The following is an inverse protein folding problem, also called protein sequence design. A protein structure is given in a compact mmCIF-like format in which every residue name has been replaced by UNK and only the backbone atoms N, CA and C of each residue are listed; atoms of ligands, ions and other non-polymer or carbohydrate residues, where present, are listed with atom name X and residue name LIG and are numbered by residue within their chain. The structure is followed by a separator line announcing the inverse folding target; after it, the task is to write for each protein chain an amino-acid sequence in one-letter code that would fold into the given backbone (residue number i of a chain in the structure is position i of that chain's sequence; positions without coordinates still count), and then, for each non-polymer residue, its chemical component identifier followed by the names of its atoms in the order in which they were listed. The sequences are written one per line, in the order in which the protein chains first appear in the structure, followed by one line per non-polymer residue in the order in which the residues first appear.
data_IF_638878041412
#
_entry.id   IF_638878041412
#
_cell.length_a   1.000
_cell.length_b   1.000
_cell.length_c   1.000
_cell.angle_alpha   90.00
_cell.angle_beta   90.00
_cell.angle_gamma   90.00
#
_symmetry.space_group_name_H-M   'P 1'
#
loop_
_entity.id
_entity.type
_entity.pdbx_description
1 polymer ?
#
# COMPACT_ATOMS: atom_id res chain seq x y z
N UNK A 1 18.16 33.87 -4.51
CA UNK A 1 18.14 33.25 -5.43
C UNK A 1 19.39 31.89 -5.31
N UNK A 2 20.23 32.31 -4.66
CA UNK A 2 21.35 31.41 -3.89
C UNK A 2 20.77 30.19 -3.04
N UNK A 3 20.48 30.74 -1.85
CA UNK A 3 19.65 30.03 -1.25
C UNK A 3 18.09 28.62 -1.81
N UNK A 4 17.37 28.97 -2.73
CA UNK A 4 16.55 28.16 -3.62
C UNK A 4 17.29 27.17 -4.50
N UNK A 5 18.75 27.33 -4.93
CA UNK A 5 19.53 26.30 -5.30
C UNK A 5 20.11 25.35 -4.39
N UNK A 6 20.50 25.83 -3.20
CA UNK A 6 20.91 25.13 -2.38
C UNK A 6 19.82 24.04 -1.70
N UNK A 7 18.26 24.50 -1.52
CA UNK A 7 17.65 23.63 -1.10
C UNK A 7 17.00 22.53 -2.17
N UNK A 8 16.97 22.93 -3.33
CA UNK A 8 16.94 22.17 -4.77
C UNK A 8 17.95 21.08 -4.83
N UNK A 9 19.19 21.37 -4.94
CA UNK A 9 19.95 20.26 -4.17
C UNK A 9 20.21 19.40 -3.15
N UNK A 10 19.41 20.13 -2.22
CA UNK A 10 19.22 18.73 -0.93
C UNK A 10 18.40 18.07 -1.19
N UNK A 11 17.29 18.48 -1.75
CA UNK A 11 15.92 17.57 -2.21
C UNK A 11 16.40 16.59 -2.80
N UNK A 12 17.26 17.15 -4.12
CA UNK A 12 17.21 15.65 -5.02
C UNK A 12 18.73 15.15 -4.54
N UNK A 13 19.67 15.34 -3.91
CA UNK A 13 20.55 14.76 -3.00
C UNK A 13 20.09 13.65 -2.11
N UNK A 14 18.59 14.28 -1.40
CA UNK A 14 17.37 12.89 -0.94
C UNK A 14 17.28 12.24 -1.52
N UNK A 15 16.16 12.58 -2.79
CA UNK A 15 15.75 11.43 -3.40
C UNK A 15 16.40 10.56 -4.19
N UNK A 16 17.46 11.07 -4.41
CA UNK A 16 18.61 10.29 -5.01
C UNK A 16 19.19 9.38 -4.08
N UNK A 17 19.21 9.21 -2.94
CA UNK A 17 19.43 8.17 -2.13
C UNK A 17 18.04 7.05 -2.03
N UNK A 18 17.00 7.19 -1.93
CA UNK A 18 15.47 6.77 -2.32
C UNK A 18 15.63 6.13 -3.44
N UNK A 19 16.30 6.40 -4.65
CA UNK A 19 15.84 5.86 -6.20
C UNK A 19 15.75 4.59 -5.96
N UNK A 20 16.72 3.96 -5.68
CA UNK A 20 16.43 1.88 -5.65
C UNK A 20 15.26 1.81 -5.22
N UNK A 21 14.45 2.54 -4.46
CA UNK A 21 13.30 1.84 -3.58
C UNK A 21 11.75 2.93 -4.52
N UNK A 22 12.24 3.61 -5.19
CA UNK A 22 11.06 4.47 -6.01
C UNK A 22 10.30 3.97 -6.55
N UNK A 23 10.08 2.50 -6.60
CA UNK A 23 9.02 1.73 -7.48
C UNK A 23 8.17 1.10 -6.42
N UNK A 24 9.05 0.59 -4.93
CA UNK A 24 8.03 -0.06 -4.13
C UNK A 24 7.36 0.91 -3.86
N UNK A 25 7.84 2.53 -3.17
CA UNK A 25 7.31 3.75 -2.83
C UNK A 25 5.93 3.68 -3.88
N UNK A 26 6.19 4.36 -4.55
CA UNK A 26 5.15 4.28 -5.73
C UNK A 26 4.01 3.32 -5.98
N UNK A 27 4.08 2.18 -5.52
CA UNK A 27 3.49 0.76 -5.80
C UNK A 27 2.76 0.74 -4.17
N UNK A 28 2.86 1.27 -3.47
CA UNK A 28 2.72 1.42 -1.47
C UNK A 28 1.73 2.37 -1.56
N UNK A 29 1.70 3.56 -2.54
CA UNK A 29 0.90 4.55 -2.77
C UNK A 29 -0.61 4.23 -3.64
N UNK A 30 0.07 3.98 -4.83
CA UNK A 30 -0.89 3.32 -5.56
C UNK A 30 -2.20 2.09 -4.78
N UNK A 31 -1.40 1.29 -3.96
CA UNK A 31 -2.66 0.45 -3.53
C UNK A 31 -3.35 0.79 -2.17
N UNK A 32 -2.28 1.60 -1.38
CA UNK A 32 -3.71 2.76 -0.69
C UNK A 32 -4.25 3.62 -1.16
N UNK A 33 -4.06 4.42 -2.51
CA UNK A 33 -5.26 4.68 -2.70
C UNK A 33 -6.31 3.29 -3.80
N UNK A 34 -5.88 2.62 -4.25
CA UNK A 34 -6.88 1.90 -4.30
C UNK A 34 -7.92 1.38 -3.21
N UNK A 35 -6.72 1.27 -1.59
CA UNK A 35 -7.80 0.99 -0.72
C UNK A 35 -8.78 1.78 -0.44
N UNK A 36 -8.15 3.14 -0.55
CA UNK A 36 -9.67 4.22 -0.22
C UNK A 36 -10.05 4.33 -1.28
N UNK A 37 -10.42 3.74 -2.58
CA UNK A 37 -11.61 4.29 -3.66
C UNK A 37 -12.18 2.98 -3.47
N UNK A 38 -12.05 1.72 -3.09
CA UNK A 38 -12.61 0.83 -2.66
C UNK A 38 -13.17 1.34 -1.61
N UNK A 39 -12.63 1.48 -0.84
CA UNK A 39 -13.12 1.75 0.91
C UNK A 39 -14.74 2.83 0.55
N UNK A 40 -14.44 4.21 0.10
CA UNK A 40 -15.48 4.72 -0.25
C UNK A 40 -16.59 4.23 -0.97
N UNK A 41 -16.27 2.82 -2.15
CA UNK A 41 -17.56 2.65 -2.39
C UNK A 41 -18.30 1.43 -1.70
N UNK A 42 -17.54 0.89 -1.05
CA UNK A 42 -18.04 0.15 0.07
C UNK A 42 -18.70 0.70 1.00
N UNK A 43 -18.26 1.89 1.58
CA UNK A 43 -19.15 2.95 2.41
C UNK A 43 -20.27 3.65 1.80
N UNK A 44 -20.65 3.77 0.76
CA UNK A 44 -21.35 3.92 -0.02
C UNK A 44 -22.51 3.03 -0.47
N UNK A 45 -21.93 1.68 -0.37
CA UNK A 45 -23.15 1.05 -0.50
C UNK A 45 -23.78 0.28 0.70
N UNK A 46 -22.92 0.48 1.72
CA UNK A 46 -23.76 0.20 3.37
C UNK A 46 -24.27 1.53 3.89
N UNK A 47 -24.40 2.26 3.28
CA UNK A 47 -25.19 4.09 3.27
C UNK A 47 -24.19 4.50 4.64
N UNK A 48 -23.00 4.09 4.91
CA UNK A 48 -22.34 4.75 5.55
C UNK A 48 -21.68 5.63 5.34
N UNK A 49 -21.82 7.38 6.01
CA UNK A 49 -21.31 8.81 5.99
C UNK A 49 -19.67 8.99 5.40
N UNK A 50 -19.73 9.35 4.65
CA UNK A 50 -18.18 9.82 3.75
C UNK A 50 -17.89 10.87 4.94
N UNK A 51 -16.53 10.60 5.80
CA UNK A 51 -16.26 11.74 6.69
C UNK A 51 -14.75 11.90 6.17
N UNK A 52 -14.46 13.07 6.62
CA UNK A 52 -13.17 13.99 6.52
C UNK A 52 -12.06 13.29 7.45
N UNK A 53 -12.62 12.44 8.73
CA UNK A 53 -11.71 11.47 9.58
C UNK A 53 -11.16 10.65 8.55
N UNK A 54 -12.28 9.46 7.49
CA UNK A 54 -11.41 8.60 6.86
C UNK A 54 -10.52 9.13 5.96
N UNK A 55 -10.48 10.29 4.84
CA UNK A 55 -9.85 10.30 4.39
C UNK A 55 -8.24 10.85 4.81
N UNK A 56 -8.41 11.43 6.78
CA UNK A 56 -6.83 11.75 7.54
C UNK A 56 -6.56 10.54 7.65
N UNK A 57 -7.20 9.66 7.93
CA UNK A 57 -6.31 7.95 8.13
C UNK A 57 -5.53 7.65 7.08
N UNK A 58 -6.42 7.80 5.98
CA UNK A 58 -5.82 7.11 4.77
C UNK A 58 -4.54 7.84 4.37
N UNK A 59 -3.91 9.44 4.78
CA UNK A 59 -3.03 10.36 4.65
C UNK A 59 -1.90 9.94 5.76
N UNK A 60 -2.82 9.29 6.90
CA UNK A 60 -1.48 9.35 7.65
C UNK A 60 -1.16 7.71 7.64
N UNK A 61 -2.01 6.69 6.95
CA UNK A 61 -1.70 5.44 6.64
C UNK A 61 -0.13 5.69 5.67
N UNK A 62 -0.46 6.31 4.39
CA UNK A 62 0.61 6.67 3.43
C UNK A 62 1.84 7.51 4.25
N UNK A 63 1.59 8.56 4.88
CA UNK A 63 3.11 8.73 5.75
C UNK A 63 3.74 7.76 6.13
N UNK A 64 3.00 7.07 7.46
CA UNK A 64 3.35 6.10 8.06
C UNK A 64 4.42 4.69 7.40
N UNK A 65 3.61 4.39 5.86
CA UNK A 65 4.20 2.78 5.62
C UNK A 65 5.41 3.77 4.95
N UNK A 66 5.18 4.83 3.75
CA UNK A 66 6.74 5.51 3.42
C UNK A 66 7.39 5.97 4.37
N UNK A 67 7.33 6.17 5.37
CA UNK A 67 8.56 6.33 6.41
C UNK A 67 9.27 5.01 6.65
N UNK A 68 7.97 3.90 6.80
CA UNK A 68 8.61 2.63 7.14
C UNK A 68 9.30 2.16 6.68
N UNK A 69 8.98 1.81 4.96
CA UNK A 69 10.08 1.69 3.51
C UNK A 69 11.10 2.33 3.67
N UNK A 70 11.35 3.62 4.50
CA UNK A 70 12.66 4.75 3.77
C UNK A 70 13.49 4.53 4.93
N UNK A 71 12.96 3.57 6.38
CA UNK A 71 13.59 3.55 7.47
C UNK A 71 14.13 1.79 7.51
N UNK A 72 13.39 1.20 6.33
CA UNK A 72 13.74 -0.33 6.61
C UNK A 72 14.64 -0.21 5.15
N UNK A 73 14.29 0.56 4.70
CA UNK A 73 15.81 0.87 3.25
C UNK A 73 16.98 1.21 3.89
N UNK A 74 17.35 2.22 4.65
CA UNK A 74 18.10 2.60 5.36
C UNK A 74 18.84 1.57 6.25
N UNK A 75 18.12 0.96 7.05
CA UNK A 75 18.58 0.10 7.89
C UNK A 75 19.29 -1.27 7.01
N UNK A 76 18.78 -1.74 5.66
CA UNK A 76 19.15 -2.87 5.07
C UNK A 76 20.56 -2.25 4.58
N UNK A 77 20.55 -1.28 4.12
CA UNK A 77 21.38 -0.65 3.06
C UNK A 77 23.20 0.01 3.89
N UNK A 78 22.69 0.42 4.95
CA UNK A 78 23.49 1.22 5.65
C UNK A 78 23.90 0.53 7.06
N UNK A 79 23.55 -0.60 7.58
CA UNK A 79 23.47 -0.65 9.11
C UNK A 79 23.49 -2.61 8.84
N UNK A 80 22.95 -3.71 7.83
CA UNK A 80 22.86 -4.70 8.00
C UNK A 80 22.67 -5.62 6.64
N UNK A 81 23.44 -5.90 6.16
CA UNK A 81 22.98 -6.66 5.23
C UNK A 81 22.47 -8.35 5.27
N UNK A 82 22.02 -8.56 6.52
CA UNK A 82 21.94 -9.63 7.11
C UNK A 82 20.68 -10.10 7.00
N UNK A 83 19.79 -8.82 7.00
CA UNK A 83 18.09 -9.20 7.48
C UNK A 83 17.44 -8.39 6.40
N UNK A 84 16.67 -8.69 5.31
CA UNK A 84 15.89 -8.34 4.10
C UNK A 84 14.79 -7.07 4.77
N UNK A 85 15.56 -5.92 5.52
CA UNK A 85 14.13 -5.07 6.38
C UNK A 85 13.22 -4.66 5.11
N UNK A 86 13.67 -4.45 4.11
CA UNK A 86 12.26 -3.85 3.15
C UNK A 86 11.54 -4.72 2.45
N UNK A 87 12.12 -5.91 2.29
CA UNK A 87 11.59 -7.17 1.97
C UNK A 87 10.23 -7.46 3.22
N UNK A 88 10.20 -7.22 4.01
CA UNK A 88 9.69 -7.72 5.76
C UNK A 88 8.94 -6.47 5.49
N UNK A 89 9.37 -5.56 5.68
CA UNK A 89 8.28 -4.12 5.62
C UNK A 89 7.24 -4.04 4.50
N UNK A 90 7.69 -4.72 2.96
CA UNK A 90 6.63 -4.21 2.28
C UNK A 90 5.72 -5.62 2.38
N UNK A 91 6.20 -6.92 2.29
CA UNK A 91 5.28 -7.53 2.85
C UNK A 91 4.41 -7.43 3.65
N UNK A 92 4.32 -6.87 4.89
CA UNK A 92 3.52 -6.47 6.16
C UNK A 92 2.96 -5.90 5.23
N UNK A 93 3.00 -4.71 4.73
CA UNK A 93 1.88 -3.40 4.05
C UNK A 93 1.04 -4.15 3.39
N UNK A 94 2.26 -4.74 2.36
CA UNK A 94 1.17 -5.87 1.08
C UNK A 94 0.14 -6.54 2.03
N UNK A 95 0.03 -7.22 3.03
CA UNK A 95 -0.48 -8.37 3.04
C UNK A 95 -1.98 -7.43 3.76
N UNK A 96 -1.86 -6.04 4.72
CA UNK A 96 -2.50 -5.79 5.17
C UNK A 96 -3.51 -4.64 4.13
N UNK A 97 -3.01 -3.94 3.19
CA UNK A 97 -3.40 -3.27 1.64
C UNK A 97 -4.20 -4.48 1.46
N UNK A 98 -3.85 -5.34 0.43
CA UNK A 98 -4.76 -6.31 0.11
C UNK A 98 -5.50 -7.48 0.74
N UNK A 99 -6.02 -7.32 2.09
CA UNK A 99 -6.88 -7.81 3.20
C UNK A 99 -7.93 -6.51 2.86
N UNK A 100 -7.74 -5.12 3.11
CA UNK A 100 -8.67 -4.59 3.18
C UNK A 100 -9.14 -4.18 2.16
N UNK A 101 -8.62 -4.14 0.74
CA UNK A 101 -8.96 -4.10 -0.31
C UNK A 101 -10.07 -5.07 -0.94
N UNK A 102 -9.79 -6.35 -0.44
CA UNK A 102 -10.43 -7.25 -0.39
C UNK A 102 -11.74 -7.53 0.53
N UNK A 103 -11.17 -6.84 1.56
CA UNK A 103 -12.58 -6.78 2.46
C UNK A 103 -13.77 -5.89 1.90
N UNK A 104 -13.05 -4.84 1.13
CA UNK A 104 -14.31 -3.69 0.81
C UNK A 104 -14.40 -4.32 -0.57
N UNK A 105 -13.74 -5.18 -1.48
CA UNK A 105 -14.50 -5.65 -2.86
C UNK A 105 -15.52 -7.02 -2.69
N UNK A 106 -15.43 -7.49 -1.44
CA UNK A 106 -16.83 -8.67 -1.01
C UNK A 106 -17.70 -7.61 -0.72
N UNK A 107 -17.75 -6.87 0.32
CA UNK A 107 -18.94 -5.86 0.17
C UNK A 107 -19.49 -5.24 -0.78
N UNK A 108 -18.84 -4.50 -1.92
CA UNK A 108 -19.12 -4.30 -3.36
C UNK A 108 -19.73 -5.73 -4.15
N UNK A 109 -19.06 -6.40 -4.04
CA UNK A 109 -19.86 -7.41 -4.90
C UNK A 109 -20.96 -8.09 -4.33
N UNK A 110 -21.12 -8.09 -2.79
CA UNK A 110 -21.83 -8.89 -2.44
C UNK A 110 -21.83 -9.98 -2.04
N UNK A 111 -20.46 -10.57 -2.47
CA UNK A 111 -20.15 -12.49 -2.80
C UNK A 111 -18.55 -12.43 -1.21
N UNK A 112 -18.35 -13.74 -1.22
CA UNK A 112 -16.67 -13.68 -0.62
C UNK A 112 -16.50 -14.31 -1.83
N UNK A 113 -15.90 -13.58 -2.23
CA UNK A 113 -15.03 -13.69 -3.59
C UNK A 113 -14.27 -15.24 -3.59
N UNK A 114 -13.39 -14.93 -2.40
CA UNK A 114 -12.60 -16.20 -2.58
C UNK A 114 -13.18 -17.24 -2.35
N UNK A 115 -14.28 -18.07 -1.82
CA UNK A 115 -15.31 -19.18 -1.93
C UNK A 115 -15.85 -19.01 -3.39
N UNK A 116 -16.34 -18.30 -4.13
CA UNK A 116 -16.46 -18.14 -5.80
C UNK A 116 -15.24 -18.77 -6.45
N UNK A 117 -13.60 -17.99 -5.96
CA UNK A 117 -12.60 -18.99 -7.02
C UNK A 117 -12.67 -20.33 -6.60
N UNK A 118 -12.84 -20.93 -5.13
CA UNK A 118 -12.15 -21.56 -4.90
C UNK A 118 -13.31 -22.69 -4.91
N UNK A 119 -14.31 -22.37 -5.62
CA UNK A 119 -15.38 -23.55 -5.55
C UNK A 119 -15.45 -23.51 -7.22
N UNK A 120 -15.32 -22.36 -8.20
CA UNK A 120 -14.78 -22.82 -9.28
C UNK A 120 -13.59 -23.23 -9.78
N UNK A 121 -12.61 -23.39 -9.08
CA UNK A 121 -11.39 -24.19 -8.85
C UNK A 121 -11.59 -25.78 -8.85
N UNK A 122 -12.24 -25.77 -7.80
CA UNK A 122 -12.84 -27.15 -7.39
C UNK A 122 -14.14 -27.79 -8.31
N UNK A 123 -14.41 -27.27 -9.39
CA UNK A 123 -15.56 -27.74 -10.29
C UNK A 123 -14.52 -28.56 -11.52
N UNK A 124 -13.50 -27.45 -12.16
CA UNK A 124 -12.44 -27.55 -12.65
C UNK A 124 -11.94 -28.85 -12.86
N UNK A 125 -11.61 -29.51 -11.60
CA UNK A 125 -10.91 -30.49 -10.72
C UNK A 125 -12.07 -31.65 -11.03
N UNK A 126 -13.03 -31.47 -11.62
CA UNK A 126 -13.76 -32.80 -11.32
C UNK A 126 -14.65 -33.36 -12.94
N UNK A 127 -14.08 -32.64 -14.03
CA UNK A 127 -14.47 -33.39 -14.79
C UNK A 127 -13.95 -34.68 -15.55
N UNK A 128 -14.11 -35.85 -15.89
CA UNK A 128 -14.06 -37.16 -16.24
C UNK A 128 -13.29 -37.14 -17.11
#
# INVERSE_FOLDING_TARGET
MKILKWLEAGIISIAAIFAPIQHLLLTTGVMIFIDLVTGLISAKKQQQPITSSGLRRTLTKMFVYEMALCLAYLAEHYMSDILPFVKMASGMITVVELTSIYENLNIISGQNLLKVLIDKLGSDNKSP
#
